data_IF_354171572317
#
_entry.id   IF_354171572317
#
_cell.length_a   1.000
_cell.length_b   1.000
_cell.length_c   1.000
_cell.angle_alpha   90.00
_cell.angle_beta   90.00
_cell.angle_gamma   90.00
#
_symmetry.space_group_name_H-M   'P 1'
#
loop_
_entity.id
_entity.type
_entity.pdbx_description
1 polymer ?
#
# COMPACT_ATOMS: atom_id res chain seq x y z
N UNK A 1 20.09 5.26 9.87
CA UNK A 1 19.30 6.21 10.94
C UNK A 1 19.01 7.30 10.59
N UNK A 2 18.16 8.33 10.10
CA UNK A 2 18.06 9.43 9.62
C UNK A 2 17.60 10.07 10.84
N UNK A 3 18.39 11.14 11.47
CA UNK A 3 17.69 12.42 12.58
C UNK A 3 17.55 11.52 13.31
N UNK A 4 18.23 10.26 14.26
CA UNK A 4 18.40 9.60 15.65
C UNK A 4 17.43 8.74 15.60
N UNK A 5 16.04 8.51 14.81
CA UNK A 5 15.67 7.97 14.68
C UNK A 5 15.52 6.41 14.67
N UNK A 6 15.35 5.26 15.74
CA UNK A 6 15.16 3.80 15.44
C UNK A 6 13.60 3.37 15.05
N UNK A 7 14.36 2.37 13.81
CA UNK A 7 13.47 1.65 13.41
C UNK A 7 13.82 0.12 13.05
N UNK A 8 12.79 -0.84 13.05
CA UNK A 8 13.06 -2.22 12.87
C UNK A 8 12.40 -2.69 11.62
N UNK A 9 12.77 -3.26 10.49
CA UNK A 9 12.44 -4.41 9.43
C UNK A 9 12.08 -5.28 10.14
N UNK A 10 11.16 -5.78 10.22
CA UNK A 10 10.96 -7.41 9.64
C UNK A 10 10.73 -7.83 8.23
N UNK A 11 10.99 -9.00 7.63
CA UNK A 11 11.28 -9.77 6.68
C UNK A 11 10.77 -11.36 6.86
N UNK A 12 9.77 -11.74 6.73
CA UNK A 12 9.12 -13.14 5.96
C UNK A 12 9.70 -13.42 4.65
N UNK A 13 10.34 -14.38 4.20
CA UNK A 13 10.59 -14.91 2.80
C UNK A 13 9.67 -15.98 2.97
N UNK A 14 9.15 -16.62 1.33
CA UNK A 14 8.51 -17.55 1.28
C UNK A 14 8.78 -18.18 -0.24
N UNK A 15 8.63 -19.44 -0.60
CA UNK A 15 8.92 -20.03 -1.87
C UNK A 15 8.51 -19.08 -2.49
N UNK A 16 7.50 -18.66 -2.19
CA UNK A 16 6.58 -17.82 -3.65
C UNK A 16 6.32 -16.47 -3.05
N UNK A 17 7.14 -15.65 -2.52
CA UNK A 17 7.01 -14.45 -2.19
C UNK A 17 7.95 -14.11 -0.63
N UNK A 18 7.73 -13.07 -0.49
CA UNK A 18 8.32 -12.12 0.13
C UNK A 18 7.23 -10.82 1.10
N UNK A 19 7.28 -11.01 2.18
CA UNK A 19 6.77 -9.90 3.01
C UNK A 19 7.59 -8.88 3.96
N UNK A 20 7.48 -7.50 4.07
CA UNK A 20 8.08 -6.63 5.15
C UNK A 20 7.50 -5.64 6.26
N UNK A 21 7.40 -5.74 7.03
CA UNK A 21 7.09 -4.28 7.72
C UNK A 21 7.61 -3.35 8.31
N UNK A 22 7.48 -2.51 8.79
CA UNK A 22 8.12 -1.67 10.02
C UNK A 22 7.99 -1.71 11.51
N UNK A 23 8.40 -1.63 11.87
CA UNK A 23 8.55 -1.15 13.38
C UNK A 23 8.79 0.03 14.02
N UNK A 24 8.17 0.53 14.77
CA UNK A 24 8.75 2.07 14.63
C UNK A 24 8.47 2.46 16.61
N UNK A 25 9.48 2.01 17.26
CA UNK A 25 9.39 2.40 18.41
C UNK A 25 8.59 3.77 19.04
N UNK A 26 7.45 3.67 19.66
CA UNK A 26 7.16 4.91 19.90
C UNK A 26 6.14 4.70 21.14
N UNK A 27 6.04 5.54 22.27
CA UNK A 27 5.05 6.24 23.12
C UNK A 27 3.94 6.65 23.66
N UNK A 28 3.78 7.17 22.33
CA UNK A 28 2.24 7.72 21.43
C UNK A 28 2.17 8.17 20.17
N UNK A 29 1.25 9.00 19.68
CA UNK A 29 0.93 9.34 18.66
C UNK A 29 2.54 9.81 17.35
N UNK A 30 2.22 9.02 16.68
CA UNK A 30 3.69 9.93 15.30
C UNK A 30 2.71 10.04 14.01
N UNK A 31 3.55 11.07 13.34
CA UNK A 31 3.19 11.67 12.20
C UNK A 31 4.03 11.03 10.86
N UNK A 32 3.59 9.47 10.16
CA UNK A 32 4.06 9.25 9.30
C UNK A 32 3.46 9.80 8.00
N UNK A 33 4.43 10.68 7.06
CA UNK A 33 4.50 11.06 5.89
C UNK A 33 4.91 10.37 4.26
N UNK A 34 5.10 9.18 4.69
CA UNK A 34 4.71 8.28 3.67
C UNK A 34 6.00 7.16 4.08
N UNK A 35 6.16 6.38 2.87
CA UNK A 35 7.77 5.60 2.78
C UNK A 35 7.81 5.54 1.27
N UNK A 36 9.20 4.27 1.54
CA UNK A 36 9.91 4.33 -0.05
C UNK A 36 10.00 2.73 -0.05
N UNK A 37 9.29 1.96 0.44
CA UNK A 37 9.07 0.53 0.15
C UNK A 37 8.71 0.00 -1.22
N UNK A 38 9.85 -0.59 -1.84
CA UNK A 38 9.33 -0.77 -3.61
C UNK A 38 10.25 -1.56 -4.23
N UNK A 39 9.48 -2.04 -4.92
CA UNK A 39 10.06 -3.15 -6.33
C UNK A 39 10.15 -2.64 -7.75
N UNK A 40 11.72 -3.59 -7.96
CA UNK A 40 11.73 -2.89 -9.36
C UNK A 40 11.41 -4.20 -10.12
N UNK A 41 11.15 -4.24 -11.45
CA UNK A 41 10.54 -4.95 -12.94
C UNK A 41 11.56 -5.16 -13.47
N UNK A 42 11.63 -6.47 -14.25
CA UNK A 42 12.73 -6.36 -15.65
C UNK A 42 11.63 -5.17 -16.30
N UNK A 43 12.10 -4.72 -17.37
CA UNK A 43 11.74 -4.27 -18.48
C UNK A 43 11.06 -4.97 -19.50
N UNK A 44 9.61 -4.58 -19.93
CA UNK A 44 8.83 -5.09 -20.36
C UNK A 44 7.87 -6.22 -19.35
N UNK A 45 7.77 -6.18 -18.41
CA UNK A 45 6.86 -6.42 -17.37
C UNK A 45 5.56 -5.67 -17.80
N UNK A 46 4.43 -6.40 -18.00
CA UNK A 46 3.16 -6.44 -17.94
C UNK A 46 2.27 -5.73 -16.72
N UNK A 47 1.65 -4.80 -16.11
CA UNK A 47 0.62 -4.56 -15.00
C UNK A 47 -0.29 -4.37 -15.21
N UNK A 48 -1.37 -5.14 -14.78
CA UNK A 48 -3.19 -4.50 -14.29
C UNK A 48 -3.56 -4.45 -12.95
N UNK A 49 -4.24 -2.81 -13.22
CA UNK A 49 -4.20 -2.07 -12.28
C UNK A 49 -5.54 -1.61 -12.00
N UNK A 50 -6.06 -0.91 -11.09
CA UNK A 50 -6.98 0.13 -11.15
C UNK A 50 -6.25 1.32 -11.09
N UNK A 51 -6.49 2.49 -11.49
CA UNK A 51 -5.90 3.26 -11.74
C UNK A 51 -6.69 4.30 -10.89
N UNK A 52 -5.70 5.70 -10.32
CA UNK A 52 -6.43 6.33 -9.96
C UNK A 52 -6.66 8.16 -10.47
N UNK A 53 -7.29 8.39 -10.11
CA UNK A 53 -8.27 9.08 -8.82
C UNK A 53 -8.83 8.22 -7.93
N UNK A 54 -9.06 8.05 -6.70
CA UNK A 54 -9.87 7.33 -6.09
C UNK A 54 -10.98 8.34 -5.12
N UNK A 55 -10.97 9.28 -5.63
CA UNK A 55 -11.93 9.78 -4.97
C UNK A 55 -13.89 9.69 -5.09
N UNK A 56 -13.78 8.54 -5.95
CA UNK A 56 -15.51 8.22 -5.81
C UNK A 56 -15.32 6.93 -5.52
N UNK A 57 -14.13 6.12 -4.68
CA UNK A 57 -13.92 4.88 -4.23
C UNK A 57 -12.91 4.32 -5.37
N UNK A 58 -12.83 3.13 -5.14
CA UNK A 58 -11.92 1.88 -5.81
C UNK A 58 -12.26 1.06 -6.86
N UNK A 59 -13.51 1.57 -7.60
CA UNK A 59 -14.60 1.53 -8.71
C UNK A 59 -13.73 1.74 -9.90
N UNK A 60 -12.64 1.65 -10.27
CA UNK A 60 -11.92 1.77 -11.72
C UNK A 60 -11.48 1.14 -12.84
N UNK A 61 -11.68 1.52 -13.92
CA UNK A 61 -11.62 0.73 -14.96
C UNK A 61 -10.31 -0.05 -14.70
N UNK A 62 -9.67 -1.37 -14.82
CA UNK A 62 -8.05 -1.84 -15.04
C UNK A 62 -7.83 -0.97 -16.35
N UNK A 63 -6.28 -1.13 -15.85
CA UNK A 63 -5.47 -0.72 -16.89
C UNK A 63 -4.09 -2.04 -17.19
N UNK A 64 -4.31 -1.98 -18.45
CA UNK A 64 -3.27 -2.53 -18.99
C UNK A 64 -2.02 -2.43 -19.63
N UNK A 65 -0.82 -1.91 -18.83
CA UNK A 65 0.15 -1.14 -19.06
C UNK A 65 1.63 -1.99 -18.88
N UNK A 66 2.37 -1.34 -20.27
CA UNK A 66 4.07 -1.85 -19.55
C UNK A 66 4.20 -1.26 -18.26
N UNK A 67 5.52 -1.97 -17.18
CA UNK A 67 5.91 -0.96 -16.51
C UNK A 67 6.68 0.37 -16.92
N UNK A 68 7.03 -0.02 -18.28
CA UNK A 68 8.14 1.19 -18.49
C UNK A 68 7.22 2.43 -18.57
N UNK A 69 5.84 2.26 -18.58
CA UNK A 69 5.10 3.78 -19.33
C UNK A 69 4.28 4.21 -17.94
N UNK A 70 4.44 3.27 -16.69
CA UNK A 70 3.41 3.89 -15.26
C UNK A 70 4.09 4.82 -14.32
N UNK A 71 5.09 5.32 -15.17
CA UNK A 71 5.78 6.60 -14.25
C UNK A 71 4.70 7.79 -13.71
N UNK A 72 4.59 8.08 -12.61
CA UNK A 72 4.12 9.13 -11.83
C UNK A 72 2.38 8.75 -12.09
N UNK A 73 2.05 7.08 -12.47
CA UNK A 73 0.78 7.33 -12.47
C UNK A 73 0.36 6.27 -10.72
N UNK A 74 -0.98 6.59 -10.30
CA UNK A 74 -1.61 5.94 -8.97
C UNK A 74 -2.23 4.55 -9.41
N UNK A 75 -1.63 3.37 -8.83
CA UNK A 75 -2.18 2.15 -8.91
C UNK A 75 -2.58 1.69 -7.71
N UNK A 76 -4.00 1.13 -7.61
CA UNK A 76 -4.67 0.55 -6.48
C UNK A 76 -3.93 -0.58 -6.18
N UNK A 77 -3.66 -1.60 -4.91
CA UNK A 77 -3.48 -2.43 -4.75
C UNK A 77 -4.72 -3.87 -4.88
N UNK A 78 -4.69 -5.00 -4.86
CA UNK A 78 -3.45 -5.33 -5.31
C UNK A 78 -3.46 -5.18 -6.80
N UNK A 79 -1.89 -4.55 -7.61
CA UNK A 79 -1.43 -4.96 -8.74
C UNK A 79 -0.83 -5.83 -8.85
N UNK A 80 -1.19 -6.88 -10.28
CA UNK A 80 -0.73 -7.84 -11.07
C UNK A 80 0.19 -7.65 -11.89
N UNK A 81 1.05 -8.30 -11.94
CA UNK A 81 2.08 -8.23 -13.14
C UNK A 81 2.46 -9.64 -13.86
N UNK A 82 2.75 -9.66 -14.71
CA UNK A 82 3.55 -10.55 -15.93
C UNK A 82 4.77 -10.28 -16.06
N UNK A 83 6.08 -10.91 -15.77
CA UNK A 83 7.11 -10.56 -16.40
C UNK A 83 7.31 -11.18 -17.27
N UNK A 84 8.73 -10.95 -17.95
CA UNK A 84 8.72 -11.20 -19.02
C UNK A 84 9.38 -12.58 -19.37
N UNK A 85 9.79 -13.57 -18.15
CA UNK A 85 9.84 -14.95 -18.68
C UNK A 85 8.51 -15.96 -18.34
N UNK A 86 7.41 -15.69 -18.30
CA UNK A 86 6.34 -15.44 -17.68
C UNK A 86 5.89 -15.78 -16.29
N UNK A 87 6.48 -15.24 -15.39
CA UNK A 87 6.40 -15.15 -13.85
C UNK A 87 5.31 -14.40 -13.59
N UNK A 88 4.36 -15.03 -12.97
CA UNK A 88 3.18 -13.94 -12.47
C UNK A 88 3.76 -13.55 -11.26
N UNK A 89 3.26 -11.78 -10.76
CA UNK A 89 3.78 -11.37 -9.46
C UNK A 89 2.08 -10.46 -9.12
N UNK A 90 2.60 -10.49 -7.71
CA UNK A 90 1.55 -9.29 -7.21
C UNK A 90 1.96 -8.67 -6.02
N UNK A 91 1.80 -6.75 -6.25
CA UNK A 91 2.02 -6.27 -4.70
C UNK A 91 0.46 -6.10 -4.31
N UNK A 92 0.16 -6.09 -3.07
CA UNK A 92 -0.61 -5.77 -1.98
C UNK A 92 -0.28 -5.64 -0.41
N UNK A 93 -1.24 -5.37 0.12
CA UNK A 93 -0.51 -5.01 1.85
C UNK A 93 -1.43 -5.88 2.76
N UNK A 94 -1.15 -6.28 3.70
CA UNK A 94 -1.56 -7.45 4.59
C UNK A 94 -1.70 -7.04 6.05
N UNK A 95 -2.48 -7.33 6.79
CA UNK A 95 -2.26 -7.44 8.10
C UNK A 95 -2.87 -5.43 8.72
N UNK A 96 -4.07 -5.02 7.83
CA UNK A 96 -4.01 -3.48 8.13
C UNK A 96 -4.74 -3.18 8.89
N UNK A 97 -4.44 -2.79 10.39
CA UNK A 97 -4.90 -2.00 11.66
C UNK A 97 -4.59 -0.94 12.00
N UNK A 98 -4.78 0.23 12.21
CA UNK A 98 -4.57 1.35 13.00
C UNK A 98 -3.79 2.07 11.90
N UNK A 99 -3.98 1.76 10.57
CA UNK A 99 -2.49 2.60 9.91
C UNK A 99 -3.34 2.53 8.10
N UNK A 100 -2.73 3.31 7.68
CA UNK A 100 -3.26 3.94 6.27
C UNK A 100 -3.55 2.85 5.86
N UNK A 101 -4.15 2.58 4.70
CA UNK A 101 -4.04 1.61 3.59
C UNK A 101 -3.00 2.86 2.34
N UNK A 102 -2.07 1.25 1.83
CA UNK A 102 -1.64 2.23 0.67
C UNK A 102 -2.01 1.89 -0.46
N UNK A 103 -1.05 3.16 -1.27
CA UNK A 103 -1.62 3.30 -3.25
C UNK A 103 0.09 3.09 -3.04
N UNK A 104 0.27 2.49 -4.49
CA UNK A 104 1.21 2.02 -5.14
C UNK A 104 1.55 3.48 -6.49
N UNK A 105 2.44 3.69 -6.68
CA UNK A 105 3.40 4.50 -7.27
C UNK A 105 4.00 4.06 -8.19
N UNK A 106 3.66 4.12 -9.95
CA UNK A 106 4.64 4.16 -10.59
C UNK A 106 6.02 5.35 -10.52
N UNK A 107 7.43 4.39 -11.22
CA UNK A 107 8.54 5.43 -10.67
C UNK A 107 9.46 5.21 -11.90
N UNK A 108 10.39 5.83 -12.43
CA UNK A 108 11.50 5.49 -13.03
C UNK A 108 11.94 4.38 -13.26
N UNK A 109 11.95 3.67 -14.00
CA UNK A 109 13.54 2.37 -13.90
C UNK A 109 11.87 1.15 -13.76
N UNK A 110 11.12 1.44 -14.21
CA UNK A 110 10.36 -0.12 -13.63
C UNK A 110 9.94 -0.19 -12.18
N UNK A 111 9.78 1.41 -11.61
CA UNK A 111 10.22 0.68 -10.22
C UNK A 111 8.53 0.94 -9.56
N UNK A 112 7.74 0.23 -9.02
CA UNK A 112 6.73 0.08 -7.87
C UNK A 112 6.97 0.76 -6.80
N UNK A 113 6.31 1.74 -5.95
CA UNK A 113 6.69 2.09 -4.82
C UNK A 113 5.25 1.96 -3.96
N UNK A 114 4.96 1.71 -2.91
CA UNK A 114 4.11 1.96 -2.08
C UNK A 114 4.24 3.50 -1.55
N UNK A 115 2.96 3.66 -1.35
CA UNK A 115 3.08 5.27 -0.50
C UNK A 115 1.53 5.40 0.00
N UNK A 116 1.29 6.84 0.36
CA UNK A 116 -0.46 7.26 0.82
C UNK A 116 -0.75 8.15 0.04
N UNK A 117 -1.95 8.40 -0.73
CA UNK A 117 -2.91 9.27 -1.40
C UNK A 117 -2.59 10.34 -0.40
N UNK A 118 -2.19 11.76 -0.43
CA UNK A 118 -2.22 12.57 0.05
C UNK A 118 -3.84 12.64 0.71
N UNK A 119 -3.72 12.63 2.07
CA UNK A 119 -4.82 12.65 3.12
C UNK A 119 -5.43 14.54 2.92
N UNK A 120 -6.43 14.93 1.71
CA UNK A 120 -7.00 15.37 1.29
C UNK A 120 -8.09 15.76 2.35
N UNK A 121 -7.32 16.38 3.91
CA UNK A 121 -8.70 16.60 4.84
C UNK A 121 -10.25 16.87 4.99
N UNK A 122 -10.99 15.60 5.41
CA UNK A 122 -12.11 15.93 5.90
C UNK A 122 -12.12 16.78 7.40
N UNK A 123 -13.43 17.58 7.33
CA UNK A 123 -13.74 18.30 8.88
C UNK A 123 -14.45 16.95 9.35
N UNK A 124 -13.78 16.56 10.60
CA UNK A 124 -14.61 15.30 11.10
C UNK A 124 -15.95 15.56 11.48
N UNK A 125 -16.88 17.35 11.38
CA UNK A 125 -17.70 17.51 11.62
C UNK A 125 -19.00 16.98 10.24
N UNK A 126 -18.18 17.07 9.06
CA UNK A 126 -18.95 16.72 8.40
C UNK A 126 -19.46 15.09 7.83
N UNK A 127 -18.75 14.50 8.59
CA UNK A 127 -18.72 13.09 8.25
C UNK A 127 -19.84 12.81 9.51
N UNK A 128 -19.94 13.29 10.41
CA UNK A 128 -20.81 12.92 11.55
C UNK A 128 -22.55 13.04 10.65
N UNK A 129 -22.71 14.21 10.02
CA UNK A 129 -23.94 14.30 9.30
C UNK A 129 -24.61 13.49 7.88
N UNK A 130 -23.78 12.47 7.63
CA UNK A 130 -23.89 11.15 6.87
C UNK A 130 -24.72 11.27 5.54
N UNK A 131 -24.83 12.63 5.00
CA UNK A 131 -25.15 13.48 3.69
C UNK A 131 -24.00 13.64 2.95
N UNK A 132 -23.66 13.12 1.46
CA UNK A 132 -22.89 13.48 0.55
C UNK A 132 -23.42 14.99 0.28
N UNK A 133 -23.15 15.79 0.76
CA UNK A 133 -23.17 16.92 0.17
C UNK A 133 -22.16 17.39 -1.14
N UNK A 134 -22.27 17.80 -2.10
CA UNK A 134 -21.61 18.45 -3.15
C UNK A 134 -20.53 19.31 -2.68
N UNK A 135 -20.46 19.80 -1.74
CA UNK A 135 -19.71 20.57 -1.08
C UNK A 135 -18.64 19.72 -0.41
N UNK A 136 -18.94 18.69 0.27
CA UNK A 136 -18.08 17.49 0.93
C UNK A 136 -16.84 17.47 -0.43
N UNK A 137 -17.26 17.14 -1.38
CA UNK A 137 -16.22 16.73 -1.93
C UNK A 137 -15.11 17.79 -2.64
N UNK A 138 -15.59 19.28 -2.18
CA UNK A 138 -14.81 20.58 -2.74
C UNK A 138 -13.82 21.73 -2.16
N UNK A 139 -14.66 20.68 -0.46
CA UNK A 139 -13.96 22.22 0.26
C UNK A 139 -12.16 21.23 0.82
N UNK A 140 -11.53 22.63 1.19
CA UNK A 140 -10.02 22.65 1.13
C UNK A 140 -9.06 21.65 1.33
N UNK A 141 -9.00 21.29 0.65
CA UNK A 141 -7.28 20.31 0.49
C UNK A 141 -6.07 20.33 1.70
N UNK A 142 -6.68 20.26 3.43
CA UNK A 142 -5.26 20.20 3.75
C UNK A 142 -4.93 19.22 3.76
N UNK A 143 -3.19 18.76 3.03
CA UNK A 143 -2.09 17.77 3.91
C UNK A 143 -2.32 17.92 5.47
N UNK A 144 -3.13 16.87 5.81
CA UNK A 144 -3.04 16.35 6.86
C UNK A 144 -2.23 15.35 7.22
N UNK A 145 -0.63 15.11 7.96
CA UNK A 145 -0.18 13.94 8.05
C UNK A 145 -0.80 12.57 8.86
N UNK A 146 -0.57 11.90 8.02
CA UNK A 146 -1.59 10.64 9.01
C UNK A 146 -0.66 10.37 10.02
N UNK A 147 -1.63 10.50 11.27
CA UNK A 147 -1.16 10.57 12.72
C UNK A 147 -1.60 9.18 13.34
N UNK A 148 -0.97 7.99 13.41
CA UNK A 148 -0.75 6.55 14.04
C UNK A 148 -0.45 6.58 15.15
N UNK A 149 -0.85 5.68 15.93
CA UNK A 149 -0.61 5.40 17.59
C UNK A 149 -0.01 3.74 17.48
N UNK A 150 0.62 3.81 18.58
CA UNK A 150 1.18 1.90 19.19
C UNK A 150 -0.69 1.63 19.19
N UNK A 151 -0.43 0.09 19.41
CA UNK A 151 -2.21 -0.66 19.79
C UNK A 151 -2.04 -0.48 21.02
N UNK A 152 -2.72 -0.84 21.86
CA UNK A 152 -3.17 -0.87 23.25
C UNK A 152 -2.32 -1.69 23.98
N UNK A 153 -1.55 -1.06 25.16
CA UNK A 153 -0.22 -1.97 25.66
C UNK A 153 0.73 -1.88 24.72
N UNK A 154 1.09 -1.78 23.15
CA UNK A 154 2.33 -1.94 22.99
C UNK A 154 2.79 -0.47 23.12
N UNK A 155 4.37 -0.53 22.44
CA UNK A 155 5.32 0.67 22.86
C UNK A 155 6.04 0.53 21.54
N UNK A 156 4.80 0.25 20.21
CA UNK A 156 5.92 0.24 19.12
C UNK A 156 4.15 0.70 17.73
N UNK A 157 4.46 1.30 16.90
CA UNK A 157 3.76 1.37 15.98
C UNK A 157 4.20 0.11 15.02
N UNK A 158 3.36 -0.63 14.12
CA UNK A 158 3.70 -1.40 13.69
C UNK A 158 2.60 -1.20 11.88
N UNK A 159 3.72 -1.06 11.20
CA UNK A 159 3.30 -0.82 9.75
C UNK A 159 2.30 -2.55 9.05
N UNK A 160 0.99 -2.27 8.44
CA UNK A 160 0.91 -3.10 8.02
C UNK A 160 2.06 -3.76 6.90
N UNK A 161 1.91 -4.81 6.44
CA UNK A 161 2.66 -6.18 5.55
C UNK A 161 2.82 -5.39 4.19
N UNK A 162 3.78 -5.40 3.46
CA UNK A 162 4.11 -4.75 1.99
C UNK A 162 4.58 -5.98 1.67
N UNK A 163 3.50 -6.84 0.40
CA UNK A 163 3.66 -8.28 0.02
C UNK A 163 4.04 -8.38 -1.21
N UNK A 164 4.82 -8.69 -1.68
CA UNK A 164 4.99 -9.50 -2.87
C UNK A 164 5.18 -10.90 -3.01
N UNK A 165 3.59 -11.42 -4.03
CA UNK A 165 3.56 -12.73 -3.95
C UNK A 165 3.83 -13.37 -5.29
N UNK A 166 4.87 -14.37 -6.22
CA UNK A 166 5.12 -14.59 -6.63
C UNK A 166 4.47 -16.13 -7.71
N UNK A 167 4.00 -16.48 -8.85
CA UNK A 167 3.41 -17.50 -9.27
C UNK A 167 3.79 -17.85 -10.54
N UNK A 168 3.69 -19.04 -11.02
CA UNK A 168 3.97 -19.62 -12.37
C UNK A 168 3.08 -19.18 -13.38
N UNK A 169 1.62 -19.69 -12.27
CA UNK A 169 0.14 -19.06 -13.60
C UNK A 169 -0.60 -17.77 -12.71
N UNK A 170 -1.79 -17.46 -12.97
CA UNK A 170 -2.89 -16.88 -12.42
C UNK A 170 -3.48 -17.20 -10.97
N UNK A 171 -3.49 -18.88 -11.56
CA UNK A 171 -3.64 -19.64 -10.24
C UNK A 171 -3.63 -20.49 -9.16
N UNK A 172 -2.07 -20.01 -9.49
CA UNK A 172 -0.82 -20.20 -8.23
C UNK A 172 -0.95 -19.22 -7.84
N UNK A 173 -1.30 -17.48 -8.15
CA UNK A 173 -1.17 -16.27 -7.63
C UNK A 173 -2.41 -16.17 -6.58
N UNK A 174 -3.84 -16.53 -7.51
CA UNK A 174 -4.86 -16.52 -6.23
C UNK A 174 -4.69 -17.61 -5.00
N UNK A 175 -4.25 -18.27 -5.38
CA UNK A 175 -4.09 -19.41 -4.45
C UNK A 175 -2.75 -19.51 -3.30
N UNK A 176 -2.27 -18.39 -3.36
CA UNK A 176 -1.09 -18.07 -2.56
C UNK A 176 -1.48 -17.53 -1.19
N UNK A 177 -0.60 -17.86 0.04
CA UNK A 177 -1.31 -18.11 1.30
C UNK A 177 -0.51 -17.01 1.64
N UNK A 178 0.38 -16.08 1.23
CA UNK A 178 1.37 -15.75 1.94
C UNK A 178 0.74 -14.39 2.85
N UNK A 179 -0.38 -13.59 2.45
CA UNK A 179 -1.27 -12.84 2.97
C UNK A 179 -1.60 -13.37 4.10
N UNK A 180 -2.39 -15.00 4.20
CA UNK A 180 -3.07 -15.78 5.47
C UNK A 180 -1.95 -16.07 6.42
N UNK A 181 -0.70 -16.35 5.91
CA UNK A 181 0.10 -16.35 7.01
C UNK A 181 1.01 -15.18 7.61
N UNK A 182 0.75 -13.92 6.95
CA UNK A 182 1.33 -12.86 7.59
C UNK A 182 0.42 -11.91 8.38
N UNK A 183 -1.07 -12.30 8.19
CA UNK A 183 -1.94 -11.90 8.91
C UNK A 183 -2.77 -12.35 10.59
N UNK A 184 -2.31 -11.39 11.58
CA UNK A 184 -3.06 -11.92 12.73
C UNK A 184 -4.82 -12.50 12.52
N UNK A 185 -4.85 -13.35 13.20
CA UNK A 185 -5.87 -14.42 13.05
C UNK A 185 -7.23 -13.55 14.20
N UNK A 186 -8.29 -13.32 12.95
CA UNK A 186 -9.10 -12.73 13.78
C UNK A 186 -9.81 -13.39 15.37
N UNK A 187 -9.83 -12.91 16.06
CA UNK A 187 -10.31 -13.15 17.49
C UNK A 187 -11.84 -13.67 17.54
#
# INVERSE_FOLDING_TARGET
>A
QKDGNTYYIDSWEFDDGVALRYRIPSDGPRCIYGEQTAYTFPSGTHVWYASGPFQYGWIQAYQDRSTDSIKDELLAPPATFLLPNGTYAAITEANLFNFHGAVLFGKENNRVQFGYVENKGHVETEIITGLPDSKFWHEEVRNIPWITSPRNGENEIVTPWRVLMLAEDLNGLVNNQIIAQVSDRPD
#
